data_IF_787456241007
#
_entry.id   IF_787456241007
#
_cell.length_a   1.000
_cell.length_b   1.000
_cell.length_c   1.000
_cell.angle_alpha   90.00
_cell.angle_beta   90.00
_cell.angle_gamma   90.00
#
_symmetry.space_group_name_H-M   'P 1'
#
loop_
_entity.id
_entity.type
_entity.pdbx_description
1 polymer ?
#
# COMPACT_ATOMS: atom_id res chain seq x y z
N UNK A 1 3.16 -0.47 18.16
CA UNK A 1 4.45 -1.35 17.74
C UNK A 1 4.51 -1.38 15.84
N UNK A 2 4.74 -0.90 14.90
CA UNK A 2 4.40 -1.27 13.52
C UNK A 2 5.68 -2.43 13.38
N UNK A 3 5.06 -3.31 12.22
CA UNK A 3 5.80 -4.47 11.70
C UNK A 3 5.88 -3.90 10.03
N UNK A 4 6.89 -4.33 9.66
CA UNK A 4 6.88 -4.54 8.62
C UNK A 4 7.36 -5.62 8.30
N UNK A 5 6.83 -6.41 7.27
CA UNK A 5 6.83 -7.84 6.61
C UNK A 5 7.60 -7.54 5.26
N UNK A 6 8.71 -8.17 5.40
CA UNK A 6 9.50 -7.67 3.62
C UNK A 6 9.57 -9.38 3.20
N UNK A 7 9.44 -8.85 1.97
CA UNK A 7 9.40 -9.76 0.76
C UNK A 7 10.33 -9.80 0.22
N UNK A 8 11.93 -9.79 0.96
CA UNK A 8 12.98 -9.86 0.13
C UNK A 8 13.38 -8.83 -0.55
N UNK A 9 13.33 -7.35 -0.66
CA UNK A 9 13.17 -6.55 -1.34
C UNK A 9 14.27 -5.72 -0.90
N UNK A 10 15.08 -5.10 -1.56
CA UNK A 10 16.41 -4.19 -1.58
C UNK A 10 15.93 -2.46 -1.20
N UNK A 11 14.30 -2.45 -1.69
CA UNK A 11 14.12 -1.09 -1.11
C UNK A 11 13.15 -1.01 0.18
N UNK A 12 13.22 -2.34 1.04
CA UNK A 12 12.57 -2.60 2.02
C UNK A 12 12.79 -1.38 3.20
N UNK A 13 14.59 -1.45 3.44
CA UNK A 13 14.83 -1.14 4.36
C UNK A 13 14.94 1.03 4.23
N UNK A 14 14.48 1.42 3.08
CA UNK A 14 14.42 2.74 2.52
C UNK A 14 12.71 3.30 3.28
N UNK A 15 12.04 1.79 3.17
CA UNK A 15 10.75 2.42 4.14
C UNK A 15 10.72 2.44 5.65
N UNK A 16 11.96 1.57 6.08
CA UNK A 16 12.24 1.43 7.49
C UNK A 16 12.87 2.76 7.73
N UNK A 17 13.51 2.91 7.37
CA UNK A 17 14.68 4.42 7.31
C UNK A 17 13.37 5.50 7.50
N UNK A 18 12.33 5.77 6.45
CA UNK A 18 11.79 6.78 6.49
C UNK A 18 10.76 6.65 7.64
N UNK A 19 9.95 5.38 8.12
CA UNK A 19 9.03 5.34 8.72
C UNK A 19 10.01 5.61 10.22
N UNK A 20 10.93 5.27 10.19
CA UNK A 20 11.92 5.46 11.56
C UNK A 20 12.10 6.81 11.39
N UNK A 21 12.00 8.04 10.21
CA UNK A 21 12.55 9.07 10.91
C UNK A 21 11.36 10.02 11.11
N UNK A 22 10.02 9.30 10.64
CA UNK A 22 8.44 10.05 11.48
C UNK A 22 8.18 9.25 12.45
N UNK A 23 9.05 8.73 13.49
CA UNK A 23 8.94 8.18 14.81
C UNK A 23 8.19 6.60 15.08
N UNK A 24 8.32 6.08 13.74
CA UNK A 24 7.34 4.95 13.87
C UNK A 24 8.51 3.90 13.29
N UNK A 25 9.76 3.69 13.95
CA UNK A 25 10.23 2.39 13.84
C UNK A 25 10.11 1.36 13.73
N UNK A 26 9.96 0.57 12.48
CA UNK A 26 9.19 -0.70 12.69
C UNK A 26 10.00 -2.22 12.79
N UNK A 27 9.39 -3.20 13.36
CA UNK A 27 9.89 -4.50 13.47
C UNK A 27 10.21 -5.08 12.70
N UNK A 28 10.99 -5.71 11.96
CA UNK A 28 11.07 -6.21 10.45
C UNK A 28 11.26 -7.55 10.61
N UNK A 29 10.32 -8.42 9.88
CA UNK A 29 10.26 -10.15 9.54
C UNK A 29 10.12 -10.59 8.57
N UNK A 30 11.02 -11.40 7.46
CA UNK A 30 11.20 -11.71 6.60
C UNK A 30 9.43 -12.27 6.32
N UNK A 31 9.10 -12.26 5.75
CA UNK A 31 7.91 -13.35 5.24
C UNK A 31 7.72 -14.58 5.21
N UNK A 32 8.86 -15.38 5.30
CA UNK A 32 8.51 -16.80 5.68
C UNK A 32 9.19 -17.07 7.32
N UNK A 33 9.88 -16.04 7.36
CA UNK A 33 10.19 -16.39 9.30
C UNK A 33 9.52 -16.00 10.36
N UNK A 34 7.62 -15.68 10.29
CA UNK A 34 6.89 -15.27 11.15
C UNK A 34 5.90 -15.96 10.30
N UNK A 35 4.79 -16.28 11.63
CA UNK A 35 3.40 -16.98 11.40
C UNK A 35 2.55 -15.67 11.82
N UNK A 36 0.85 -15.97 11.43
CA UNK A 36 0.08 -14.89 11.47
C UNK A 36 0.01 -14.63 12.72
N UNK A 37 0.31 -15.86 13.59
CA UNK A 37 -0.24 -15.46 15.31
C UNK A 37 0.85 -15.03 16.12
N UNK A 38 1.94 -14.58 15.57
CA UNK A 38 3.04 -13.73 15.81
C UNK A 38 2.81 -12.22 15.23
N UNK A 39 1.58 -12.09 14.60
CA UNK A 39 1.71 -10.65 14.62
C UNK A 39 0.78 -9.95 15.28
N UNK A 40 0.11 -10.70 16.38
CA UNK A 40 -0.39 -10.00 17.09
C UNK A 40 -0.11 -9.30 18.22
N UNK A 41 -0.39 -8.15 18.25
CA UNK A 41 0.00 -7.10 19.15
C UNK A 41 0.68 -5.77 18.40
N UNK A 42 1.03 -5.93 16.91
CA UNK A 42 1.29 -4.78 16.17
C UNK A 42 -0.13 -3.73 16.13
N UNK A 43 0.49 -2.54 15.99
CA UNK A 43 -0.98 -1.49 15.82
C UNK A 43 -0.83 -0.95 14.65
N UNK A 44 0.05 -1.28 13.64
CA UNK A 44 0.02 -1.36 12.35
C UNK A 44 1.02 -2.60 11.27
N UNK A 45 0.54 -2.39 10.18
CA UNK A 45 1.67 -3.37 8.99
C UNK A 45 1.82 -2.73 8.21
N UNK A 46 2.99 -2.70 7.74
CA UNK A 46 3.27 -2.39 6.07
C UNK A 46 3.99 -3.82 5.56
N UNK A 47 3.35 -4.01 4.45
CA UNK A 47 3.42 -4.85 3.59
C UNK A 47 4.90 -4.75 2.28
N UNK A 48 5.89 -4.75 2.40
CA UNK A 48 6.76 -4.31 1.52
C UNK A 48 6.75 -4.97 -0.12
N UNK A 49 7.37 -4.20 -1.22
CA UNK A 49 8.13 -4.28 -2.38
C UNK A 49 8.59 -5.75 -2.00
N UNK A 50 8.89 -6.68 -3.24
CA UNK A 50 9.12 -7.87 -3.73
C UNK A 50 8.97 -8.19 -5.02
N UNK A 51 10.07 -9.28 -5.11
CA UNK A 51 9.83 -9.86 -6.46
C UNK A 51 8.73 -11.05 -6.58
N UNK A 52 8.10 -11.32 -8.02
CA UNK A 52 7.28 -12.47 -8.70
C UNK A 52 5.65 -11.97 -8.37
N UNK A 53 4.62 -12.68 -7.55
CA UNK A 53 3.71 -12.85 -7.54
C UNK A 53 3.22 -12.50 -6.16
N UNK A 54 1.75 -12.01 -6.07
CA UNK A 54 0.84 -11.83 -4.65
C UNK A 54 1.46 -13.53 -3.99
N UNK A 55 1.18 -14.80 -4.63
CA UNK A 55 1.53 -16.09 -4.53
C UNK A 55 2.60 -16.69 -3.78
N UNK A 56 3.57 -15.60 -4.35
CA UNK A 56 5.45 -15.80 -3.77
C UNK A 56 5.71 -14.93 -2.93
N UNK A 57 4.13 -14.08 -2.01
CA UNK A 57 4.88 -13.61 -0.67
C UNK A 57 4.57 -13.44 0.55
N UNK A 58 5.31 -15.39 0.20
CA UNK A 58 4.72 -16.11 1.97
C UNK A 58 3.54 -15.45 2.49
N UNK A 59 3.76 -15.09 3.68
CA UNK A 59 2.87 -14.95 4.54
C UNK A 59 2.36 -13.85 4.60
N UNK A 60 2.55 -12.67 3.55
CA UNK A 60 1.73 -11.28 3.75
C UNK A 60 0.44 -11.19 2.88
N UNK A 61 -0.06 -12.37 2.34
CA UNK A 61 -1.90 -12.35 1.65
C UNK A 61 -2.19 -12.83 2.96
N UNK A 62 -2.04 -13.56 3.62
CA UNK A 62 -2.61 -14.42 5.14
C UNK A 62 -2.60 -13.22 6.16
N UNK A 63 -1.57 -12.73 6.15
CA UNK A 63 -1.14 -11.56 6.91
C UNK A 63 -2.21 -10.44 6.49
N UNK A 64 -2.66 -9.94 5.40
CA UNK A 64 -3.50 -9.16 5.41
C UNK A 64 -5.03 -9.68 5.62
N UNK A 65 -5.14 -10.72 5.45
CA UNK A 65 -6.70 -11.63 5.54
C UNK A 65 -6.80 -11.54 7.35
N UNK A 66 -5.85 -11.69 8.00
CA UNK A 66 -6.27 -11.81 9.49
C UNK A 66 -6.30 -10.64 10.36
N UNK A 67 -5.07 -9.83 9.20
CA UNK A 67 -5.52 -8.36 10.33
C UNK A 67 -6.04 -7.06 9.49
N UNK A 68 -6.89 -7.38 8.60
CA UNK A 68 -7.44 -5.85 7.80
C UNK A 68 -8.54 -6.18 9.08
N UNK A 69 -8.92 -4.85 9.11
CA UNK A 69 -10.04 -4.47 9.65
C UNK A 69 -9.69 -4.56 11.41
N UNK A 70 -8.62 -4.98 11.72
CA UNK A 70 -8.39 -4.83 13.03
C UNK A 70 -6.86 -4.06 13.03
N UNK A 71 -6.07 -3.83 12.13
CA UNK A 71 -4.84 -2.86 13.04
C UNK A 71 -5.02 -2.01 11.33
N UNK A 72 -4.38 -0.82 11.21
CA UNK A 72 -3.74 -0.28 10.14
C UNK A 72 -3.08 -1.22 8.75
N UNK A 73 -2.88 -1.23 7.68
CA UNK A 73 -2.44 -1.79 6.78
C UNK A 73 -1.99 -1.08 5.52
N UNK A 74 -1.08 -1.27 5.38
CA UNK A 74 -0.32 -0.29 4.07
C UNK A 74 0.89 -1.33 3.23
N UNK A 75 0.35 -1.59 2.16
CA UNK A 75 0.84 -2.67 0.72
C UNK A 75 1.73 -1.43 -0.16
N UNK A 76 2.73 -1.95 -0.37
CA UNK A 76 3.75 -1.17 -1.26
C UNK A 76 4.24 -2.18 -2.30
N UNK A 77 3.95 -1.34 -3.76
CA UNK A 77 3.95 -2.30 -4.70
C UNK A 77 3.27 -3.93 -5.02
N UNK A 78 4.24 -4.84 -4.71
CA UNK A 78 3.79 -6.20 -4.50
C UNK A 78 2.86 -6.69 -3.77
N UNK A 79 2.73 -5.63 -1.46
CA UNK A 79 2.40 -5.28 -1.13
C UNK A 79 0.77 -5.27 -1.56
N UNK A 80 0.61 -3.84 -2.49
CA UNK A 80 -0.15 -3.63 -2.41
C UNK A 80 -1.55 -4.71 -3.71
N UNK A 81 -0.57 -5.37 -4.37
CA UNK A 81 -0.79 -6.30 -5.17
C UNK A 81 -1.43 -7.31 -4.33
N UNK A 82 -0.84 -7.92 -3.29
CA UNK A 82 -1.80 -9.04 -2.71
C UNK A 82 -3.06 -7.97 -1.78
N UNK A 83 -2.84 -7.26 -1.45
CA UNK A 83 -4.28 -6.31 -1.26
C UNK A 83 -5.48 -6.43 -1.83
N UNK A 84 -5.17 -6.40 -3.50
CA UNK A 84 -6.11 -6.65 -4.60
C UNK A 84 -6.38 -7.79 -5.12
N UNK A 85 -5.55 -9.12 -4.62
CA UNK A 85 -5.86 -10.10 -4.74
C UNK A 85 -6.51 -10.80 -3.58
N UNK A 86 -6.40 -10.48 -1.84
CA UNK A 86 -6.60 -10.86 -1.02
C UNK A 86 -8.57 -10.68 -1.11
N UNK A 87 -8.45 -9.51 -1.47
CA UNK A 87 -10.32 -9.23 -1.81
C UNK A 87 -10.97 -9.66 -3.14
N UNK A 88 -10.10 -9.90 -3.90
CA UNK A 88 -10.78 -11.07 -5.34
C UNK A 88 -10.32 -10.56 -6.43
N UNK A 89 -9.56 -8.80 -6.40
CA UNK A 89 -9.09 -8.72 -7.19
C UNK A 89 -7.94 -9.96 -8.21
N UNK A 90 -7.97 -9.38 -9.57
CA UNK A 90 -6.85 -9.88 -10.61
C UNK A 90 -5.74 -9.18 -10.51
N UNK A 91 -4.56 -9.70 -10.30
CA UNK A 91 -3.17 -9.30 -10.57
C UNK A 91 -2.67 -9.66 -12.09
N UNK A 92 -2.47 -8.78 -13.06
CA UNK A 92 -2.08 -9.10 -14.40
C UNK A 92 -0.82 -8.77 -14.82
N UNK A 93 -0.33 -9.13 -15.84
CA UNK A 93 0.58 -8.98 -16.50
C UNK A 93 0.90 -7.48 -17.01
N UNK A 94 1.59 -6.45 -17.13
CA UNK A 94 1.78 -5.07 -17.75
C UNK A 94 3.55 -4.65 -18.34
N UNK A 95 3.05 -3.53 -19.42
CA UNK A 95 4.32 -3.42 -19.48
C UNK A 95 5.07 -2.92 -18.78
N UNK A 96 6.43 -3.16 -18.72
CA UNK A 96 7.58 -3.13 -17.75
C UNK A 96 7.33 -1.52 -17.45
N UNK A 97 7.83 -1.30 -15.96
CA UNK A 97 7.84 0.06 -15.62
C UNK A 97 9.30 -0.16 -14.78
N UNK A 98 10.37 -0.03 -14.92
CA UNK A 98 11.58 -0.01 -14.33
C UNK A 98 12.09 1.19 -14.04
N UNK A 99 12.11 1.63 -12.29
CA UNK A 99 12.87 3.31 -12.27
C UNK A 99 12.52 4.43 -13.52
N UNK A 100 10.80 4.20 -13.71
CA UNK A 100 10.48 5.44 -14.66
C UNK A 100 9.74 6.12 -13.71
N UNK A 101 9.46 7.44 -13.81
CA UNK A 101 8.45 8.31 -13.30
C UNK A 101 7.02 8.25 -14.17
N UNK A 102 6.13 8.26 -13.27
CA UNK A 102 4.93 8.52 -13.81
C UNK A 102 3.97 9.90 -12.94
N UNK A 103 3.49 11.03 -13.72
CA UNK A 103 1.78 11.50 -13.31
C UNK A 103 0.96 10.55 -12.49
N UNK A 104 1.10 10.58 -11.47
CA UNK A 104 -0.20 10.18 -10.51
C UNK A 104 -1.27 10.69 -9.77
N UNK A 105 -2.80 10.52 -10.63
CA UNK A 105 -3.66 11.22 -9.94
C UNK A 105 -4.10 10.61 -8.88
N UNK A 106 -5.02 11.08 -7.55
CA UNK A 106 -5.98 10.31 -6.78
C UNK A 106 -6.48 11.10 -6.64
N UNK A 107 -7.91 10.66 -5.61
CA UNK A 107 -9.08 10.73 -5.27
C UNK A 107 -8.79 11.84 -3.29
N UNK A 108 -7.58 12.35 -2.95
CA UNK A 108 -7.05 12.81 -1.92
C UNK A 108 -7.77 12.26 -0.51
N UNK A 109 -8.35 10.51 -0.71
CA UNK A 109 -8.38 10.25 0.22
C UNK A 109 -7.89 9.34 0.98
N UNK A 110 -7.79 8.53 2.01
CA UNK A 110 -6.65 7.97 2.68
C UNK A 110 -4.95 8.19 2.96
N UNK A 111 -4.88 7.27 2.87
CA UNK A 111 -3.00 8.20 2.71
C UNK A 111 -2.63 8.75 1.72
N UNK A 112 -3.83 9.48 0.99
CA UNK A 112 -3.36 10.17 -0.20
C UNK A 112 -3.80 11.59 0.08
N UNK A 113 -4.45 11.56 1.57
CA UNK A 113 -4.87 13.26 2.02
C UNK A 113 -3.83 13.70 2.08
N UNK A 114 -4.31 15.80 1.34
CA UNK A 114 -3.09 15.95 1.36
C UNK A 114 -1.80 16.34 0.42
N UNK A 115 -1.88 15.56 0.08
CA UNK A 115 -1.06 14.94 -1.25
C UNK A 115 -1.01 15.95 -2.85
N UNK A 116 0.08 16.14 -2.96
CA UNK A 116 -0.07 17.23 -4.71
C UNK A 116 -0.95 16.02 -5.33
N UNK A 117 -1.98 17.00 -6.28
CA UNK A 117 -2.57 16.44 -7.40
C UNK A 117 -2.52 16.87 -8.64
N UNK A 118 -1.81 16.37 -9.53
CA UNK A 118 -1.42 14.93 -9.55
C UNK A 118 -0.20 15.47 -9.26
N UNK A 119 0.55 13.93 -8.49
CA UNK A 119 2.00 14.05 -8.29
C UNK A 119 2.42 12.84 -9.13
N UNK A 120 4.47 13.17 -8.66
CA UNK A 120 4.92 12.24 -9.90
C UNK A 120 5.40 11.14 -8.69
N UNK A 121 5.55 9.67 -9.54
CA UNK A 121 6.52 8.60 -8.63
C UNK A 121 6.90 8.02 -9.56
N UNK A 122 7.92 7.19 -8.49
CA UNK A 122 8.58 5.90 -9.04
C UNK A 122 7.96 4.77 -9.32
N UNK A 123 8.36 4.14 -10.55
CA UNK A 123 7.12 2.69 -10.63
C UNK A 123 8.31 1.98 -11.29
N UNK A 124 8.24 0.54 -10.52
CA UNK A 124 9.19 -0.63 -10.29
C UNK A 124 8.38 -1.75 -10.43
N UNK A 125 7.49 -2.01 -11.34
CA UNK A 125 6.80 -3.08 -11.64
C UNK A 125 6.29 -3.40 -12.88
N UNK A 126 6.09 -4.81 -13.22
CA UNK A 126 5.25 -5.42 -14.63
C UNK A 126 4.34 -6.29 -14.32
N UNK A 127 3.25 -6.02 -13.06
CA UNK A 127 2.26 -6.75 -12.89
C UNK A 127 1.10 -5.11 -11.83
N UNK A 128 0.27 -5.51 -12.51
CA UNK A 128 -1.00 -4.32 -11.80
C UNK A 128 -2.37 -5.08 -11.29
N UNK A 129 -2.89 -4.42 -10.71
CA UNK A 129 -4.15 -5.27 -10.29
C UNK A 129 -4.67 -4.56 -11.40
N UNK A 130 -5.91 -5.34 -11.61
CA UNK A 130 -6.54 -4.99 -13.06
C UNK A 130 -7.63 -4.57 -13.09
N UNK A 131 -7.80 -2.90 -13.40
CA UNK A 131 -9.18 -2.26 -12.91
C UNK A 131 -10.19 -2.84 -12.84
N UNK A 132 -11.11 -4.11 -13.90
CA UNK A 132 -12.53 -4.21 -14.09
C UNK A 132 -12.58 -5.24 -13.24
N UNK A 133 -11.25 -5.83 -12.26
CA UNK A 133 -11.45 -6.72 -11.81
C UNK A 133 -11.54 -6.60 -9.72
N UNK A 134 -11.42 -4.68 -9.66
CA UNK A 134 -11.16 -4.33 -8.53
C UNK A 134 -12.66 -4.78 -7.57
N UNK A 135 -12.92 -5.45 -6.68
CA UNK A 135 -14.04 -5.92 -5.57
C UNK A 135 -14.72 -4.37 -5.11
N UNK A 136 -16.04 -4.53 -5.05
CA UNK A 136 -16.92 -3.42 -4.39
C UNK A 136 -16.35 -3.52 -2.80
N UNK A 137 -15.53 -3.93 -2.38
CA UNK A 137 -14.80 -3.95 -0.89
C UNK A 137 -13.88 -2.67 -0.77
N UNK A 138 -13.01 -2.76 -1.96
CA UNK A 138 -11.94 -1.71 -2.48
C UNK A 138 -12.41 -0.67 -3.28
N UNK A 139 -11.86 0.23 -3.03
CA UNK A 139 -11.29 1.87 -3.83
C UNK A 139 -10.43 2.07 -4.67
N UNK A 140 -10.47 2.29 -5.72
CA UNK A 140 -9.51 3.12 -6.43
C UNK A 140 -8.96 3.83 -6.12
N UNK A 141 -8.12 4.53 -5.60
CA UNK A 141 -7.84 6.23 -4.89
C UNK A 141 -6.88 6.84 -5.77
N UNK A 142 -6.33 5.99 -6.29
CA UNK A 142 -5.06 6.27 -7.52
C UNK A 142 -4.96 5.66 -8.70
N UNK A 143 -4.67 6.72 -9.88
CA UNK A 143 -4.17 5.69 -11.23
C UNK A 143 -3.73 6.58 -12.23
N UNK A 144 -2.78 5.81 -13.02
CA UNK A 144 -2.44 6.80 -13.94
C UNK A 144 -3.12 7.78 -15.00
N UNK A 145 -2.54 8.49 -15.96
CA UNK A 145 -3.56 8.93 -17.33
C UNK A 145 -3.61 7.72 -17.78
N UNK A 146 -3.33 7.12 -18.46
CA UNK A 146 -3.74 5.56 -19.01
C UNK A 146 -4.59 4.33 -18.52
N UNK A 147 -5.27 4.83 -17.15
CA UNK A 147 -6.28 4.75 -16.09
C UNK A 147 -5.30 3.13 -15.27
N UNK A 148 -4.34 2.90 -14.85
CA UNK A 148 -3.52 1.79 -14.15
C UNK A 148 -3.54 2.06 -12.85
N UNK A 149 -4.65 0.99 -12.26
CA UNK A 149 -3.99 1.30 -10.87
C UNK A 149 -3.27 1.76 -9.92
N UNK A 150 -2.91 2.84 -8.86
CA UNK A 150 -1.88 3.07 -8.64
C UNK A 150 -2.32 3.01 -6.90
N UNK A 151 -3.63 3.26 -6.81
CA UNK A 151 -3.68 2.94 -5.09
C UNK A 151 -5.52 2.39 -4.59
N UNK A 152 -5.29 1.74 -4.13
CA UNK A 152 -6.28 1.04 -3.03
C UNK A 152 -6.31 1.80 -1.85
N UNK A 153 -7.84 1.56 -1.29
CA UNK A 153 -8.20 1.14 -0.06
C UNK A 153 -9.31 0.21 0.28
N UNK A 154 -9.57 -0.28 1.59
CA UNK A 154 -10.90 -0.76 1.90
C UNK A 154 -11.64 -0.09 2.22
N UNK A 155 -13.29 -0.05 1.68
CA UNK A 155 -14.37 0.75 2.12
C UNK A 155 -14.92 0.56 3.36
N UNK A 156 -14.07 0.19 4.08
CA UNK A 156 -14.22 -0.33 6.02
C UNK A 156 -13.10 0.12 6.78
N UNK A 157 -12.24 -0.82 6.23
CA UNK A 157 -11.27 -1.47 6.93
C UNK A 157 -9.73 -0.33 6.75
N UNK A 158 -9.24 -0.07 7.70
CA UNK A 158 -7.99 1.18 7.63
C UNK A 158 -6.62 -0.08 6.51
N UNK A 159 -7.09 0.20 5.76
CA UNK A 159 -6.14 -1.00 4.66
C UNK A 159 -5.78 -0.41 3.29
N UNK A 160 -4.57 0.15 3.12
CA UNK A 160 -4.61 0.70 2.01
C UNK A 160 -3.20 0.04 1.35
N UNK A 161 -3.53 0.58 -0.06
CA UNK A 161 -2.28 -0.08 -0.96
C UNK A 161 -1.69 1.16 -1.88
N UNK A 162 -0.55 1.18 -2.52
CA UNK A 162 0.05 2.19 -3.04
C UNK A 162 1.17 1.03 -4.12
N UNK A 163 0.66 1.35 -5.73
CA UNK A 163 1.73 0.14 -6.66
C UNK A 163 3.44 1.31 -6.44
N UNK A 164 3.59 2.51 -6.70
CA UNK A 164 4.46 3.19 -6.15
C UNK A 164 5.02 2.83 -5.25
N UNK A 165 6.42 3.08 -5.75
CA UNK A 165 7.38 3.05 -4.22
C UNK A 165 7.57 4.82 -3.94
N UNK A 166 7.08 4.74 -2.42
CA UNK A 166 7.01 6.09 -1.70
C UNK A 166 8.12 6.17 -1.17
N UNK A 167 8.72 5.33 -0.72
CA UNK A 167 10.42 5.56 -0.72
C UNK A 167 11.40 5.63 -1.41
N UNK A 168 11.29 6.33 -3.09
CA UNK A 168 11.77 6.16 -3.68
C UNK A 168 12.46 7.84 -3.83
N UNK A 169 13.69 8.46 -3.36
CA UNK A 169 13.95 10.10 -3.68
C UNK A 169 13.32 10.45 -4.45
N UNK A 170 13.04 9.98 -5.75
CA UNK A 170 12.48 10.84 -6.55
C UNK A 170 10.54 10.85 -7.04
N UNK A 171 10.17 10.06 -5.73
CA UNK A 171 8.85 9.92 -5.15
C UNK A 171 8.60 11.44 -4.02
N UNK A 172 8.56 12.48 -4.14
CA UNK A 172 8.41 14.17 -3.51
C UNK A 172 7.43 13.86 -2.47
N UNK A 173 6.40 13.54 -2.55
CA UNK A 173 5.12 13.10 -1.99
C UNK A 173 5.63 11.69 -1.18
N UNK A 174 6.39 11.03 -1.21
CA UNK A 174 6.16 9.88 -0.48
C UNK A 174 6.34 9.88 0.86
N UNK A 175 7.18 10.73 2.13
CA UNK A 175 7.40 10.66 3.44
C UNK A 175 5.89 10.98 3.78
N UNK A 176 5.61 11.86 2.85
CA UNK A 176 3.70 12.50 3.44
C UNK A 176 3.01 11.40 3.27
N UNK A 177 2.48 10.53 2.09
CA UNK A 177 1.95 9.57 2.40
C UNK A 177 2.25 8.86 3.34
N UNK A 178 3.26 8.15 3.90
CA UNK A 178 4.10 7.63 4.89
C UNK A 178 3.42 8.25 6.20
N UNK A 179 3.27 9.39 6.43
CA UNK A 179 2.87 10.43 7.60
C UNK A 179 1.77 9.79 7.68
N UNK A 180 0.95 10.23 6.74
CA UNK A 180 -0.60 9.86 6.27
C UNK A 180 -0.99 8.30 7.43
N UNK A 181 0.26 7.02 6.65
CA UNK A 181 -0.42 5.94 7.12
C UNK A 181 0.20 6.01 8.78
N UNK A 182 1.17 6.60 9.03
CA UNK A 182 1.78 6.59 10.79
C UNK A 182 0.56 6.98 11.69
N UNK A 183 -0.09 8.08 11.63
CA UNK A 183 -0.98 8.91 11.70
C UNK A 183 -2.34 7.64 12.51
N UNK A 184 -2.63 6.91 10.88
CA UNK A 184 -3.60 6.22 11.61
C UNK A 184 -3.18 4.49 12.21
N UNK A 185 -2.06 4.37 12.83
CA UNK A 185 -1.60 3.50 13.34
C UNK A 185 -1.73 3.86 14.72
N UNK A 186 -1.51 5.01 15.51
CA UNK A 186 -1.93 5.49 16.56
C UNK A 186 -2.92 5.72 17.08
N UNK A 187 -3.91 5.94 16.15
CA UNK A 187 -5.49 5.82 16.08
C UNK A 187 -5.92 4.50 16.66
N UNK A 188 -7.25 4.53 17.84
CA UNK A 188 -7.75 2.87 17.98
C UNK A 188 -8.67 3.36 17.17
N UNK A 189 -8.77 2.17 16.48
CA UNK A 189 -9.78 1.87 15.65
C UNK A 189 -11.48 1.92 16.04
N UNK A 190 -11.98 3.15 15.63
CA UNK A 190 -13.31 3.32 16.04
C UNK A 190 -14.76 2.98 15.45
N UNK A 191 -14.15 2.05 14.34
CA UNK A 191 -15.08 1.47 13.17
C UNK A 191 -15.87 2.18 12.33
N UNK A 192 -15.12 3.53 11.73
CA UNK A 192 -15.69 4.96 11.04
C UNK A 192 -14.49 5.54 10.96
N UNK A 193 -13.80 5.79 9.84
CA UNK A 193 -13.06 6.47 9.25
C UNK A 193 -13.75 7.66 8.86
N UNK A 194 -13.62 8.79 9.15
CA UNK A 194 -13.80 9.96 7.99
C UNK A 194 -13.46 9.49 6.66
N UNK A 195 -14.66 9.92 5.82
CA UNK A 195 -14.89 10.09 4.08
C UNK A 195 -13.63 10.70 4.35
N UNK A 196 -12.89 11.12 3.25
CA UNK A 196 -12.20 12.15 2.60
C UNK A 196 -13.29 12.65 1.33
N UNK A 197 -13.12 13.98 1.17
CA UNK A 197 -13.94 14.94 0.17
C UNK A 197 -13.63 14.14 -1.04
N UNK A 198 -14.78 14.29 -1.19
CA UNK A 198 -14.82 13.54 -2.96
C UNK A 198 -13.95 14.02 -4.15
N UNK A 199 -12.94 13.23 -4.28
CA UNK A 199 -11.49 13.86 -5.02
C UNK A 199 -12.36 13.29 -6.66
N UNK A 200 -11.58 13.89 -7.50
CA UNK A 200 -11.68 13.58 -9.38
C UNK A 200 -12.44 12.05 -9.20
N UNK A 201 -13.25 11.55 -9.62
CA UNK A 201 -13.68 10.09 -10.04
C UNK A 201 -12.56 9.40 -11.13
N UNK A 202 -11.98 8.23 -11.35
CA UNK A 202 -11.10 8.08 -12.31
C UNK A 202 -11.53 7.47 -13.56
N UNK A 203 -11.08 7.98 -15.07
CA UNK A 203 -11.36 7.83 -16.13
C UNK A 203 -12.33 5.86 -15.74
N UNK A 204 -13.07 6.20 -16.81
CA UNK A 204 -14.15 5.06 -17.12
C UNK A 204 -12.77 3.74 -17.90
#
# INVERSE_FOLDING_TARGET
MLLMIDNYDSFTYNLVQYLAELGAEPAVFRNDEVTVDELAGFDGVVVSPGPGTPDDAGISNDAIRALSGKVAILGVCLGHQCIGQVFGGEVVRNAPAHGKTAWIHHDNSGVLAGVSEPFEATRYHSLIVQRSSVPPELVVTAWTHDGIVMGLRHVKHPTYGVQFHPESILTKEGKKILANFVRRTSSPFMGRWPEGPEGPRPPS
#
